data_IF_399804300418
#
_entry.id   IF_399804300418
#
_cell.length_a   1.000
_cell.length_b   1.000
_cell.length_c   1.000
_cell.angle_alpha   90.00
_cell.angle_beta   90.00
_cell.angle_gamma   90.00
#
_symmetry.space_group_name_H-M   'P 1'
#
loop_
_entity.id
_entity.type
_entity.pdbx_description
1 polymer ?
#
# COMPACT_ATOMS: atom_id res chain seq x y z
N UNK A 1 -42.90 -51.68 24.00
CA UNK A 1 -44.80 -51.93 23.45
C UNK A 1 -45.04 -50.39 23.74
N UNK A 2 -45.12 -50.05 21.81
CA UNK A 2 -46.55 -49.11 21.84
C UNK A 2 -45.66 -47.95 20.78
N UNK A 3 -45.73 -48.03 20.03
CA UNK A 3 -45.51 -47.19 18.81
C UNK A 3 -46.36 -45.72 18.89
N UNK A 4 -46.25 -44.53 19.20
CA UNK A 4 -47.42 -43.54 18.57
C UNK A 4 -46.88 -42.50 17.68
N UNK A 5 -47.62 -42.57 16.50
CA UNK A 5 -47.49 -42.12 15.05
C UNK A 5 -47.38 -40.16 15.33
N UNK A 6 -46.69 -39.88 14.79
CA UNK A 6 -46.04 -38.93 14.02
C UNK A 6 -47.09 -38.05 13.53
N UNK A 7 -47.88 -36.75 13.75
CA UNK A 7 -48.27 -35.94 12.88
C UNK A 7 -47.65 -34.70 12.70
N UNK A 8 -47.70 -35.09 11.22
CA UNK A 8 -46.69 -34.25 10.21
C UNK A 8 -47.72 -32.72 10.22
N UNK A 9 -47.93 -31.66 11.02
CA UNK A 9 -48.80 -30.72 9.93
C UNK A 9 -48.48 -29.56 8.76
N UNK A 10 -49.12 -29.57 7.77
CA UNK A 10 -48.96 -29.18 6.29
C UNK A 10 -49.37 -27.38 7.25
N UNK A 11 -48.03 -26.80 6.71
CA UNK A 11 -48.26 -25.45 6.68
C UNK A 11 -48.83 -24.62 4.77
N UNK A 12 -49.66 -24.09 4.85
CA UNK A 12 -50.28 -23.42 3.60
C UNK A 12 -49.04 -22.46 3.45
N UNK A 13 -48.33 -22.65 1.85
CA UNK A 13 -48.23 -21.61 1.24
C UNK A 13 -48.53 -20.57 0.47
N UNK A 14 -48.28 -19.02 1.01
CA UNK A 14 -48.80 -18.32 0.24
C UNK A 14 -48.91 -17.86 -1.15
N UNK A 15 -49.68 -17.87 -2.16
CA UNK A 15 -49.37 -17.51 -3.07
C UNK A 15 -48.76 -16.27 -3.90
N UNK A 16 -47.56 -15.83 -4.12
CA UNK A 16 -46.91 -14.88 -4.30
C UNK A 16 -47.23 -14.30 -5.34
N UNK A 17 -47.93 -13.35 -6.21
CA UNK A 17 -48.37 -12.68 -7.11
C UNK A 17 -47.19 -11.85 -7.69
N UNK A 18 -46.42 -12.61 -8.54
CA UNK A 18 -44.96 -11.67 -9.35
C UNK A 18 -45.58 -10.38 -10.19
N UNK A 19 -45.84 -9.30 -9.32
CA UNK A 19 -45.50 -8.18 -10.32
C UNK A 19 -44.41 -7.58 -11.02
N UNK A 20 -44.63 -8.24 -12.21
CA UNK A 20 -43.43 -8.05 -13.30
C UNK A 20 -43.62 -6.73 -13.25
N UNK A 21 -43.08 -5.47 -12.74
CA UNK A 21 -42.27 -4.56 -13.26
C UNK A 21 -41.13 -4.73 -13.98
N UNK A 22 -41.73 -3.88 -15.84
CA UNK A 22 -40.90 -3.56 -16.50
C UNK A 22 -40.11 -2.36 -16.39
N UNK A 23 -39.03 -2.77 -15.68
CA UNK A 23 -38.05 -1.69 -15.94
C UNK A 23 -37.38 -1.46 -17.08
N UNK A 24 -38.20 -0.63 -18.22
CA UNK A 24 -36.84 0.10 -18.79
C UNK A 24 -35.63 0.26 -18.73
N UNK A 25 -34.61 -0.71 -18.34
CA UNK A 25 -33.07 -0.60 -18.63
C UNK A 25 -32.65 0.19 -19.88
N UNK A 26 -32.88 1.51 -20.05
CA UNK A 26 -32.05 2.28 -20.33
C UNK A 26 -30.51 1.75 -20.27
N UNK A 27 -30.06 1.49 -21.59
CA UNK A 27 -28.74 0.94 -21.76
C UNK A 27 -27.60 2.37 -21.62
N UNK A 28 -27.05 2.07 -20.54
CA UNK A 28 -26.05 3.17 -20.50
C UNK A 28 -25.34 2.87 -21.94
N UNK A 29 -24.47 4.00 -22.65
CA UNK A 29 -24.09 3.94 -23.40
C UNK A 29 -22.60 3.50 -23.34
N UNK A 30 -22.46 2.19 -24.20
CA UNK A 30 -21.49 1.40 -24.46
C UNK A 30 -20.23 2.20 -24.10
N UNK A 31 -19.19 2.12 -22.84
CA UNK A 31 -18.05 2.62 -23.12
C UNK A 31 -16.96 2.28 -24.35
N UNK A 32 -16.35 3.66 -24.46
CA UNK A 32 -15.57 3.48 -26.05
C UNK A 32 -14.55 2.28 -25.74
N UNK A 33 -14.73 1.02 -26.57
CA UNK A 33 -13.62 0.11 -26.04
C UNK A 33 -12.24 0.55 -26.39
N UNK A 34 -11.42 0.23 -25.50
CA UNK A 34 -9.71 0.52 -25.38
C UNK A 34 -9.71 -0.40 -27.04
N UNK A 35 -8.42 0.64 -27.67
CA UNK A 35 -7.62 0.65 -28.76
C UNK A 35 -6.57 -0.13 -27.50
N UNK A 36 -5.59 -0.76 -28.56
CA UNK A 36 -3.99 -0.93 -28.69
C UNK A 36 -3.44 0.12 -28.97
N UNK A 37 -3.73 0.90 -29.70
CA UNK A 37 -3.26 2.16 -29.67
C UNK A 37 -2.91 3.48 -28.84
N UNK A 38 -4.25 2.95 -28.46
CA UNK A 38 -4.28 4.01 -26.89
C UNK A 38 -3.90 3.85 -25.72
N UNK A 39 -3.56 2.45 -25.63
CA UNK A 39 -2.79 1.49 -24.14
C UNK A 39 -1.15 1.90 -24.60
N UNK A 40 -0.63 1.82 -25.93
CA UNK A 40 0.57 2.28 -26.64
C UNK A 40 1.21 3.62 -25.99
N UNK A 41 0.32 4.66 -26.09
CA UNK A 41 0.10 5.82 -26.05
C UNK A 41 0.64 6.40 -24.57
N UNK A 42 -0.32 5.90 -23.75
CA UNK A 42 -0.41 6.21 -22.55
C UNK A 42 1.00 5.20 -21.91
N UNK A 43 1.48 3.94 -22.39
CA UNK A 43 2.46 3.63 -22.27
C UNK A 43 3.56 4.44 -21.96
N UNK A 44 3.48 5.27 -23.14
CA UNK A 44 4.44 6.42 -23.65
C UNK A 44 4.65 7.61 -22.65
N UNK A 45 3.48 7.69 -22.73
CA UNK A 45 3.52 9.09 -22.00
C UNK A 45 4.46 8.83 -20.07
N UNK A 46 3.66 7.32 -19.92
CA UNK A 46 3.91 7.77 -18.07
C UNK A 46 5.32 6.94 -18.11
N UNK A 47 6.17 6.19 -19.19
CA UNK A 47 7.42 5.98 -19.33
C UNK A 47 8.06 7.26 -19.70
N UNK A 48 8.04 8.40 -19.83
CA UNK A 48 8.46 9.41 -20.08
C UNK A 48 8.11 10.42 -18.86
N UNK A 49 7.32 10.74 -18.39
CA UNK A 49 7.03 11.00 -17.05
C UNK A 49 7.61 10.34 -16.00
N UNK A 50 7.87 8.88 -15.96
CA UNK A 50 9.24 8.34 -15.15
C UNK A 50 10.16 8.73 -15.15
N UNK A 51 11.22 9.04 -16.81
CA UNK A 51 12.27 9.22 -16.44
C UNK A 51 12.71 11.26 -16.64
N UNK A 52 11.77 11.55 -17.01
CA UNK A 52 11.53 13.02 -17.07
C UNK A 52 11.69 13.82 -15.64
N UNK A 53 10.12 13.50 -15.41
CA UNK A 53 9.60 13.88 -14.20
C UNK A 53 9.73 13.62 -12.55
N UNK A 54 10.34 12.22 -12.47
CA UNK A 54 10.72 11.78 -11.62
C UNK A 54 11.88 11.14 -11.53
N UNK A 55 12.62 10.18 -11.90
CA UNK A 55 13.36 9.57 -11.95
C UNK A 55 14.78 10.80 -11.91
N UNK A 56 14.87 11.21 -13.01
CA UNK A 56 16.24 12.24 -13.42
C UNK A 56 15.91 13.58 -12.27
N UNK A 57 15.22 13.75 -11.59
CA UNK A 57 14.39 14.90 -10.28
C UNK A 57 15.57 14.54 -9.30
N UNK A 58 14.79 13.12 -9.30
CA UNK A 58 15.28 12.65 -7.79
C UNK A 58 16.93 12.11 -7.56
N UNK A 59 17.48 11.94 -8.57
CA UNK A 59 18.70 11.03 -8.53
C UNK A 59 19.43 11.66 -10.09
N UNK A 60 20.79 11.80 -9.35
CA UNK A 60 21.84 11.69 -8.14
C UNK A 60 21.23 12.53 -6.54
N UNK A 61 20.26 13.68 -7.45
CA UNK A 61 20.33 14.96 -6.39
C UNK A 61 20.12 14.35 -4.70
N UNK A 62 19.31 13.16 -4.57
CA UNK A 62 18.72 13.09 -3.37
C UNK A 62 20.05 11.77 -2.58
N UNK A 63 21.08 11.23 -2.99
CA UNK A 63 22.26 10.46 -3.15
C UNK A 63 22.99 11.51 -1.86
N UNK A 64 23.10 11.19 -0.41
CA UNK A 64 23.83 11.86 0.52
C UNK A 64 25.50 10.92 0.12
N UNK A 65 26.44 11.96 -0.51
CA UNK A 65 27.84 11.36 -0.60
C UNK A 65 28.75 11.88 0.36
N UNK A 66 28.49 12.22 1.69
CA UNK A 66 29.23 13.05 2.82
C UNK A 66 28.88 11.87 3.61
N UNK A 67 27.48 11.26 3.60
CA UNK A 67 27.30 10.53 5.16
C UNK A 67 26.72 9.41 4.75
N UNK A 68 26.88 8.49 3.67
CA UNK A 68 25.90 7.57 2.77
C UNK A 68 23.98 7.88 3.06
N UNK A 69 23.46 6.89 1.98
CA UNK A 69 22.29 7.01 2.01
C UNK A 69 21.70 7.94 1.30
N UNK A 70 20.44 8.33 1.28
CA UNK A 70 19.50 9.39 0.88
C UNK A 70 19.17 10.53 1.66
N UNK A 71 19.30 11.50 1.06
CA UNK A 71 18.70 13.07 1.59
C UNK A 71 17.53 12.48 1.51
N UNK A 72 16.52 13.57 2.75
CA UNK A 72 15.19 13.37 2.88
C UNK A 72 14.05 14.54 2.45
N UNK A 73 14.66 15.92 3.07
CA UNK A 73 13.72 16.79 3.00
C UNK A 73 14.38 18.01 1.78
N UNK A 74 13.47 18.20 0.86
CA UNK A 74 13.34 18.99 0.11
C UNK A 74 12.27 20.20 0.02
N UNK A 75 12.25 21.61 -0.62
CA UNK A 75 11.14 22.69 -1.07
C UNK A 75 10.69 21.60 -2.43
N UNK A 76 9.99 22.38 -2.70
CA UNK A 76 8.99 21.79 -4.00
C UNK A 76 9.97 22.23 -5.14
N UNK A 77 10.63 22.77 -5.27
CA UNK A 77 12.16 23.16 -6.37
C UNK A 77 13.29 22.57 -6.08
N UNK A 78 13.22 21.57 -5.25
CA UNK A 78 14.59 20.01 -5.16
C UNK A 78 15.96 20.71 -4.46
N UNK A 79 15.36 22.07 -3.74
CA UNK A 79 16.02 22.27 -2.72
C UNK A 79 16.43 22.25 -1.31
N UNK A 80 17.72 21.64 -1.07
CA UNK A 80 17.70 21.05 0.46
C UNK A 80 17.64 22.18 1.72
N UNK A 81 16.62 21.60 2.31
CA UNK A 81 15.66 22.29 3.74
C UNK A 81 16.14 21.49 4.55
N UNK A 82 15.57 21.81 5.86
CA UNK A 82 15.59 21.33 7.27
C UNK A 82 16.66 20.38 7.72
N UNK A 83 16.27 19.59 8.57
CA UNK A 83 16.77 18.12 9.01
C UNK A 83 17.17 16.80 8.32
N UNK A 84 17.61 16.38 7.77
CA UNK A 84 18.21 15.36 6.82
C UNK A 84 18.34 14.03 7.43
N UNK A 85 17.27 13.87 8.28
CA UNK A 85 17.08 13.03 9.33
C UNK A 85 16.57 11.40 8.38
N UNK A 86 16.60 10.55 8.47
CA UNK A 86 16.96 9.23 7.46
C UNK A 86 16.18 8.41 8.18
N UNK A 87 15.01 8.02 7.80
CA UNK A 87 14.02 7.01 8.29
C UNK A 87 14.43 5.45 7.26
N UNK A 88 14.28 4.21 8.14
CA UNK A 88 14.40 3.17 7.53
C UNK A 88 13.45 3.34 6.13
N UNK A 89 11.83 3.27 6.37
CA UNK A 89 10.90 3.39 5.26
C UNK A 89 11.81 3.72 3.82
N UNK A 90 11.77 5.65 4.19
CA UNK A 90 12.10 6.03 3.05
C UNK A 90 13.59 5.44 2.51
N UNK A 91 14.47 5.24 3.27
CA UNK A 91 15.98 4.90 2.49
C UNK A 91 16.12 3.35 2.25
N UNK A 92 15.09 2.48 1.95
CA UNK A 92 14.41 1.41 1.92
C UNK A 92 13.81 1.84 0.49
N UNK A 93 12.99 2.54 0.70
CA UNK A 93 12.05 3.30 -1.00
C UNK A 93 12.79 3.71 -1.67
N UNK A 94 14.11 4.37 -1.33
CA UNK A 94 15.22 4.89 -2.19
C UNK A 94 16.09 3.63 -2.29
N UNK A 95 16.16 2.97 -1.86
CA UNK A 95 17.07 1.56 -2.51
C UNK A 95 16.22 0.98 -3.40
N UNK A 96 15.10 0.35 -3.08
CA UNK A 96 13.99 -0.40 -3.79
C UNK A 96 13.94 0.26 -5.59
N UNK A 97 13.48 1.54 -5.24
CA UNK A 97 13.21 2.60 -6.35
C UNK A 97 14.60 2.22 -7.59
N UNK A 98 15.29 2.88 -6.82
CA UNK A 98 16.61 2.44 -8.03
C UNK A 98 17.23 0.86 -8.64
N UNK A 99 16.71 -0.20 -7.46
CA UNK A 99 16.70 -0.91 -7.90
C UNK A 99 15.48 -1.81 -9.38
N UNK A 100 14.64 -0.95 -9.06
CA UNK A 100 13.58 -1.40 -10.57
C UNK A 100 13.92 -0.27 -11.46
N UNK A 101 14.57 0.96 -10.90
CA UNK A 101 15.12 1.98 -12.31
C UNK A 101 16.17 0.91 -12.96
N UNK A 102 17.38 0.48 -12.66
CA UNK A 102 18.20 -0.25 -12.85
C UNK A 102 17.91 -1.45 -13.41
N UNK A 103 16.55 -2.30 -13.45
CA UNK A 103 16.26 -3.31 -14.39
C UNK A 103 15.20 -2.72 -15.36
N UNK A 104 14.80 -1.70 -15.50
CA UNK A 104 13.90 -0.91 -16.68
C UNK A 104 15.07 -0.37 -17.47
N UNK A 105 16.09 0.69 -16.85
CA UNK A 105 16.63 1.78 -17.82
C UNK A 105 18.09 0.82 -17.51
N UNK A 106 18.36 -0.42 -17.98
CA UNK A 106 20.10 -1.03 -17.39
C UNK A 106 21.02 -0.24 -18.17
N UNK A 107 20.98 0.87 -19.41
CA UNK A 107 21.66 1.60 -19.89
C UNK A 107 21.73 2.91 -18.83
N UNK A 108 21.52 2.86 -18.10
CA UNK A 108 21.25 4.16 -17.25
C UNK A 108 22.25 3.95 -16.03
N UNK A 109 23.59 3.75 -15.94
CA UNK A 109 24.50 3.34 -14.98
C UNK A 109 24.35 3.88 -13.18
N UNK A 110 23.72 4.63 -13.56
CA UNK A 110 23.77 5.52 -12.22
C UNK A 110 22.36 5.12 -11.24
N UNK A 111 21.97 4.76 -11.45
CA UNK A 111 20.37 3.84 -11.01
C UNK A 111 20.54 2.77 -10.27
N UNK A 112 21.72 2.09 -11.02
CA UNK A 112 22.16 0.74 -10.15
C UNK A 112 23.56 1.19 -8.92
N UNK A 113 24.01 2.30 -9.52
CA UNK A 113 25.07 3.01 -8.21
C UNK A 113 24.80 3.61 -7.26
N UNK A 114 23.22 4.43 -7.35
CA UNK A 114 22.10 4.13 -6.05
C UNK A 114 21.62 3.91 -5.40
N UNK A 115 21.17 2.57 -5.97
CA UNK A 115 21.07 1.48 -5.45
C UNK A 115 22.11 0.79 -4.26
N UNK A 116 23.27 0.47 -5.16
CA UNK A 116 24.33 -0.24 -4.01
C UNK A 116 24.70 0.75 -3.37
N UNK A 117 25.09 1.95 -3.46
CA UNK A 117 25.24 3.11 -2.29
C UNK A 117 24.51 3.01 -1.26
N UNK A 118 22.58 3.25 -1.67
CA UNK A 118 21.76 3.16 -0.51
C UNK A 118 21.65 2.04 0.20
N UNK A 119 21.98 0.94 -0.25
CA UNK A 119 22.13 -0.62 0.10
C UNK A 119 23.25 -0.51 1.56
N UNK A 120 24.16 -0.07 1.07
CA UNK A 120 25.70 0.03 1.87
C UNK A 120 24.89 0.88 3.12
N UNK A 121 24.17 1.77 3.25
CA UNK A 121 24.23 2.34 4.11
C UNK A 121 22.84 1.68 5.16
N UNK A 122 21.84 0.69 4.17
CA UNK A 122 21.31 -0.03 5.15
C UNK A 122 21.89 -1.06 5.77
N UNK A 123 22.38 -1.72 5.12
CA UNK A 123 23.48 -2.82 5.50
C UNK A 123 24.58 -2.11 7.21
N UNK A 124 25.53 -1.39 7.05
CA UNK A 124 26.13 -0.44 7.52
C UNK A 124 25.54 0.25 8.61
N UNK A 125 24.76 1.25 8.55
CA UNK A 125 24.37 2.10 9.50
C UNK A 125 22.61 1.88 9.97
N UNK A 126 21.82 1.32 8.78
CA UNK A 126 20.35 1.16 9.29
C UNK A 126 20.33 -0.32 9.99
N UNK A 127 20.69 -1.21 10.18
CA UNK A 127 21.19 -2.37 10.57
C UNK A 127 21.59 -2.43 12.17
N UNK A 128 20.84 -2.65 12.79
CA UNK A 128 21.54 -2.98 14.41
C UNK A 128 22.64 -4.30 14.34
N UNK A 129 23.79 -4.30 14.95
CA UNK A 129 24.26 -5.30 14.72
C UNK A 129 24.48 -6.11 16.19
N UNK A 130 24.02 -5.42 17.08
CA UNK A 130 24.06 -5.47 18.71
C UNK A 130 22.52 -6.67 18.74
N UNK A 131 21.30 -6.21 18.31
CA UNK A 131 20.00 -6.74 18.65
C UNK A 131 19.82 -7.57 17.29
N UNK A 132 20.08 -7.09 16.09
CA UNK A 132 19.38 -7.44 14.62
C UNK A 132 18.65 -6.21 14.56
N UNK A 133 17.73 -6.66 13.57
CA UNK A 133 16.44 -5.71 12.56
C UNK A 133 17.01 -4.22 12.87
N UNK A 134 15.96 -3.69 12.02
CA UNK A 134 16.84 -1.91 11.59
C UNK A 134 15.93 -0.90 12.64
N UNK A 135 17.04 0.04 12.89
CA UNK A 135 17.42 0.99 13.66
C UNK A 135 15.83 1.76 12.87
N UNK A 136 14.46 2.50 13.31
CA UNK A 136 13.32 3.24 13.04
C UNK A 136 14.40 4.84 12.26
N UNK A 137 15.05 4.94 12.96
CA UNK A 137 15.28 7.08 12.54
C UNK A 137 16.84 7.07 13.03
N UNK A 138 17.57 7.72 11.94
CA UNK A 138 18.86 8.34 12.30
C UNK A 138 18.81 9.83 11.68
N UNK A 139 19.84 10.17 12.77
CA UNK A 139 20.42 11.86 11.91
C UNK A 139 21.06 11.37 10.73
N UNK A 140 21.37 12.93 9.69
CA UNK A 140 21.73 12.54 8.58
C UNK A 140 23.31 11.80 8.39
N UNK A 141 23.57 12.18 10.10
CA UNK A 141 25.09 11.11 9.61
C UNK A 141 25.22 9.82 10.57
N UNK A 142 23.85 9.43 10.31
CA UNK A 142 24.07 7.86 10.69
C UNK A 142 23.78 7.94 12.28
N UNK A 143 23.67 8.81 13.35
CA UNK A 143 23.74 8.56 14.87
C UNK A 143 22.41 7.97 14.89
N UNK A 144 22.25 7.36 15.97
CA UNK A 144 20.57 6.54 15.85
C UNK A 144 19.92 8.53 17.13
N UNK A 145 19.11 8.49 16.47
CA UNK A 145 18.24 9.45 16.80
C UNK A 145 16.76 9.25 17.85
N UNK A 146 16.30 7.69 17.00
CA UNK A 146 15.07 6.99 18.13
C UNK A 146 15.68 5.64 18.58
N UNK A 147 15.27 6.00 19.94
CA UNK A 147 16.59 4.80 20.79
C UNK A 147 14.90 4.25 21.29
N UNK A 148 14.09 4.51 21.30
CA UNK A 148 12.68 3.50 21.61
C UNK A 148 12.24 2.92 20.89
N UNK A 149 12.62 2.27 20.13
CA UNK A 149 12.11 1.24 19.54
C UNK A 149 12.61 0.81 18.32
N UNK A 150 11.97 -0.38 17.83
CA UNK A 150 11.90 -0.77 15.90
C UNK A 150 10.19 -1.45 15.90
N UNK A 151 10.12 -1.12 14.36
CA UNK A 151 9.09 -1.60 13.59
C UNK A 151 8.80 -2.63 12.75
N UNK A 152 7.90 -3.62 13.36
CA UNK A 152 7.59 -4.46 11.73
C UNK A 152 7.36 -3.87 10.19
N UNK A 153 6.78 -2.76 10.70
CA UNK A 153 6.49 -2.37 9.02
C UNK A 153 8.13 -1.46 8.68
N UNK A 154 8.97 -1.00 9.52
CA UNK A 154 10.17 -1.07 9.38
C UNK A 154 11.15 -1.87 8.54
N UNK A 155 10.94 -2.88 9.31
CA UNK A 155 11.69 -3.92 9.44
C UNK A 155 11.62 -4.63 7.67
N UNK A 156 10.12 -4.74 7.42
CA UNK A 156 9.44 -4.90 6.09
C UNK A 156 10.04 -4.28 5.20
N UNK A 157 10.46 -3.07 5.26
CA UNK A 157 10.67 -2.02 4.31
C UNK A 157 12.24 -2.41 4.29
N UNK A 158 12.83 -2.86 4.74
CA UNK A 158 14.52 -3.19 5.04
C UNK A 158 14.58 -4.78 3.87
N UNK A 159 13.45 -5.88 4.10
CA UNK A 159 13.63 -6.76 3.86
C UNK A 159 13.02 -7.02 2.30
N UNK A 160 12.33 -5.84 2.01
CA UNK A 160 11.62 -5.73 0.55
C UNK A 160 13.16 -4.89 -0.53
N UNK A 161 13.48 -3.60 0.45
CA UNK A 161 14.50 -2.99 -0.15
C UNK A 161 15.58 -4.20 -0.78
N UNK A 162 16.11 -4.66 0.10
CA UNK A 162 17.43 -6.09 -0.09
C UNK A 162 17.46 -7.16 -0.88
N UNK A 163 15.74 -7.54 -0.34
CA UNK A 163 15.69 -8.83 -1.82
C UNK A 163 15.70 -8.06 -3.15
N UNK A 164 14.81 -6.53 -3.56
CA UNK A 164 14.63 -6.47 -4.43
C UNK A 164 16.28 -5.91 -5.14
N UNK A 165 16.86 -5.15 -4.54
CA UNK A 165 18.08 -4.97 -4.70
C UNK A 165 18.95 -6.68 -4.92
N UNK A 166 18.93 -7.48 -4.40
CA UNK A 166 19.82 -8.85 -4.86
C UNK A 166 18.96 -8.92 -6.18
N UNK A 167 17.56 -8.99 -6.31
CA UNK A 167 16.91 -9.43 -7.53
C UNK A 167 17.40 -8.57 -9.02
N UNK A 168 18.17 -7.34 -8.75
CA UNK A 168 18.31 -6.95 -9.56
C UNK A 168 19.87 -6.81 -9.77
N UNK A 169 20.37 -7.19 -8.50
CA UNK A 169 22.15 -6.86 -8.86
C UNK A 169 22.80 -8.26 -8.91
N UNK A 170 21.77 -9.60 -8.45
CA UNK A 170 22.77 -10.63 -7.77
C UNK A 170 23.44 -10.30 -6.23
N UNK A 171 23.72 -9.49 -5.45
CA UNK A 171 24.70 -8.99 -4.49
C UNK A 171 23.67 -10.29 -3.45
N UNK A 172 24.57 -10.65 -3.04
CA UNK A 172 24.35 -12.27 -2.27
C UNK A 172 23.83 -11.67 -0.75
N UNK A 173 25.30 -10.47 -0.60
CA UNK A 173 24.80 -9.69 1.09
C UNK A 173 23.55 -9.17 1.30
N UNK A 174 22.85 -8.71 0.13
CA UNK A 174 21.80 -8.06 -0.02
C UNK A 174 20.53 -9.24 0.38
N UNK A 175 20.44 -10.45 -0.26
CA UNK A 175 19.82 -11.45 -0.03
C UNK A 175 20.00 -11.90 1.70
N UNK A 176 21.15 -12.30 1.55
CA UNK A 176 21.57 -12.58 3.59
C UNK A 176 21.13 -11.68 4.04
N UNK A 177 21.61 -10.34 4.00
CA UNK A 177 20.73 -9.08 4.56
C UNK A 177 18.94 -9.36 5.28
N UNK A 178 18.36 -9.42 4.25
CA UNK A 178 17.12 -9.69 4.09
C UNK A 178 16.84 -10.57 4.30
N UNK A 179 17.35 -11.57 4.65
CA UNK A 179 16.93 -13.30 5.70
C UNK A 179 17.43 -13.56 6.29
N UNK A 180 18.30 -12.59 7.22
CA UNK A 180 18.41 -12.28 8.45
C UNK A 180 17.18 -11.23 9.41
N UNK A 181 16.91 -10.43 8.02
CA UNK A 181 15.74 -9.69 8.86
C UNK A 181 14.39 -10.43 9.16
N UNK A 182 14.02 -11.20 8.64
CA UNK A 182 13.17 -12.02 7.93
C UNK A 182 13.53 -12.98 9.22
N UNK A 183 14.53 -13.49 9.42
CA UNK A 183 14.48 -14.43 10.77
C UNK A 183 14.78 -13.98 12.26
N UNK A 184 14.77 -12.47 12.51
CA UNK A 184 14.47 -11.38 13.46
C UNK A 184 13.21 -11.42 14.00
N UNK A 185 12.65 -11.12 12.69
CA UNK A 185 10.87 -10.69 12.77
C UNK A 185 10.34 -11.96 13.33
N UNK A 186 10.60 -13.11 12.78
CA UNK A 186 9.84 -14.61 12.86
C UNK A 186 10.61 -15.14 14.67
N UNK A 187 11.41 -14.54 15.06
CA UNK A 187 12.19 -14.64 16.43
C UNK A 187 11.46 -13.42 17.41
N UNK A 188 11.32 -12.33 16.81
CA UNK A 188 10.96 -11.08 17.63
C UNK A 188 9.45 -10.44 17.33
N UNK A 189 8.71 -10.60 16.42
CA UNK A 189 7.56 -10.11 16.12
C UNK A 189 6.28 -10.72 16.03
N UNK A 190 6.74 -12.29 15.34
CA UNK A 190 5.71 -12.65 15.28
C UNK A 190 5.01 -13.32 16.68
N UNK A 191 3.20 -13.27 15.96
CA UNK A 191 2.48 -14.22 17.09
C UNK A 191 2.21 -15.65 17.42
N UNK A 192 2.66 -16.34 17.67
CA UNK A 192 2.64 -18.05 17.76
C UNK A 192 1.22 -18.27 17.98
N UNK A 193 0.49 -17.56 19.08
CA UNK A 193 -1.03 -17.84 19.20
C UNK A 193 -1.94 -17.16 17.89
N UNK A 194 -1.77 -16.38 18.11
CA UNK A 194 -3.16 -15.54 17.42
C UNK A 194 -2.48 -15.31 15.87
N UNK A 195 -1.56 -15.53 15.10
CA UNK A 195 -0.32 -15.21 14.12
C UNK A 195 -0.12 -13.99 13.47
N UNK A 196 0.00 -13.86 12.49
CA UNK A 196 0.88 -12.21 12.18
C UNK A 196 2.03 -11.52 12.97
N UNK A 197 2.07 -10.40 12.84
CA UNK A 197 3.45 -9.96 13.81
C UNK A 197 2.77 -9.02 14.86
N UNK A 198 3.20 -8.32 15.60
CA UNK A 198 3.55 -7.55 16.32
C UNK A 198 4.07 -6.10 15.79
N UNK A 199 3.66 -5.01 16.12
CA UNK A 199 3.92 -3.88 15.10
C UNK A 199 5.21 -2.75 15.84
N UNK A 200 4.95 -2.59 17.02
CA UNK A 200 5.79 -2.10 18.15
C UNK A 200 7.06 -3.15 18.93
N UNK A 201 8.48 -2.53 18.76
CA UNK A 201 9.19 -3.69 19.75
C UNK A 201 10.25 -2.62 20.40
N UNK A 202 10.39 -2.98 21.16
CA UNK A 202 11.85 -2.32 22.25
C UNK A 202 12.81 -2.52 21.04
N UNK A 203 14.05 -2.20 21.60
CA UNK A 203 15.22 -1.92 21.14
C UNK A 203 16.00 -3.43 20.77
N UNK A 204 15.59 -4.39 21.67
CA UNK A 204 16.20 -5.92 21.89
C UNK A 204 15.17 -6.44 21.28
N UNK A 205 14.13 -6.10 20.21
CA UNK A 205 12.82 -6.82 20.01
C UNK A 205 11.80 -7.34 20.51
N UNK A 206 11.80 -7.22 22.07
CA UNK A 206 10.88 -7.67 22.56
C UNK A 206 9.53 -7.05 22.31
N UNK A 207 8.06 -7.44 22.26
CA UNK A 207 6.98 -6.88 21.75
C UNK A 207 6.34 -5.87 22.48
N UNK A 208 6.43 -4.27 22.43
CA UNK A 208 5.39 -3.59 23.12
C UNK A 208 3.95 -4.08 23.49
N UNK A 209 3.50 -4.31 24.50
CA UNK A 209 2.38 -4.39 24.71
C UNK A 209 1.58 -3.17 24.84
N UNK A 210 0.13 -3.45 24.78
CA UNK A 210 -0.54 -1.58 25.37
C UNK A 210 -0.91 -2.27 26.70
N UNK A 211 -0.94 -1.18 27.72
CA UNK A 211 -1.14 -1.27 28.94
C UNK A 211 -2.38 0.21 28.99
N UNK A 212 -2.99 0.36 30.53
CA UNK A 212 -3.74 1.16 30.70
C UNK A 212 -3.34 2.98 30.86
N UNK A 213 -1.84 3.14 30.79
CA UNK A 213 -1.09 4.18 31.05
C UNK A 213 -0.84 4.69 29.35
N UNK A 214 -1.16 3.68 27.99
CA UNK A 214 -1.47 4.59 26.96
C UNK A 214 -1.99 4.70 26.77
N UNK A 215 -2.35 6.28 26.31
CA UNK A 215 -3.34 7.02 25.93
C UNK A 215 -3.86 6.69 25.08
N UNK A 216 -5.54 6.42 24.96
CA UNK A 216 -6.51 6.13 23.48
C UNK A 216 -6.61 6.51 22.44
N UNK A 217 -6.03 7.24 22.19
CA UNK A 217 -5.24 8.04 20.61
C UNK A 217 -4.25 7.91 20.19
N UNK A 218 -3.15 6.88 20.93
CA UNK A 218 -2.50 6.15 20.53
C UNK A 218 -2.30 5.05 19.93
N UNK A 219 -1.21 4.57 19.06
CA UNK A 219 -1.37 3.42 17.84
C UNK A 219 -0.57 2.22 19.10
N UNK A 220 0.00 2.44 20.15
CA UNK A 220 1.33 1.54 20.45
C UNK A 220 0.53 -0.08 21.21
N UNK A 221 1.04 -0.76 20.75
CA UNK A 221 0.72 -2.17 21.08
C UNK A 221 -0.20 -2.48 20.51
N UNK A 222 -0.95 -1.82 19.56
CA UNK A 222 -1.64 -2.68 18.64
C UNK A 222 -1.14 -3.46 17.89
N UNK A 223 -2.29 -4.60 16.99
CA UNK A 223 -1.30 -4.66 15.06
C UNK A 223 -2.26 -3.86 14.60
N UNK A 224 -1.91 -3.73 13.11
CA UNK A 224 -2.27 -2.91 12.48
C UNK A 224 -1.96 -3.62 10.95
N UNK A 225 -2.98 -2.84 9.79
CA UNK A 225 -3.53 -3.30 8.66
C UNK A 225 -2.24 -2.96 7.85
N UNK A 226 -1.39 -1.62 8.28
CA UNK A 226 -0.48 -1.10 7.25
C UNK A 226 0.70 -1.56 7.42
N UNK A 227 0.92 -2.40 8.77
CA UNK A 227 2.31 -3.02 8.89
C UNK A 227 1.95 -4.71 8.44
N UNK A 228 0.98 -4.97 8.27
CA UNK A 228 0.38 -6.05 7.86
C UNK A 228 0.33 -6.29 6.21
N UNK A 229 0.06 -5.30 5.39
CA UNK A 229 0.14 -5.16 3.91
C UNK A 229 1.79 -5.20 3.76
N UNK A 230 2.30 -4.43 4.63
CA UNK A 230 3.40 -4.45 3.76
C UNK A 230 5.05 -5.56 4.53
N UNK A 231 4.51 -6.09 5.19
CA UNK A 231 4.96 -7.25 5.42
C UNK A 231 4.14 -8.42 4.55
N UNK A 232 3.33 -8.63 3.76
CA UNK A 232 2.78 -9.42 2.65
C UNK A 232 3.87 -8.81 1.74
N UNK A 233 4.02 -7.48 1.28
CA UNK A 233 4.69 -7.15 0.02
C UNK A 233 5.74 -7.54 0.11
N UNK A 234 6.89 -7.54 1.52
CA UNK A 234 7.96 -7.65 1.44
C UNK A 234 8.23 -9.09 1.18
N UNK A 235 6.99 -9.74 2.37
CA UNK A 235 7.62 -11.13 2.08
C UNK A 235 7.48 -11.83 0.76
N UNK A 236 6.33 -11.03 -0.71
CA UNK A 236 6.35 -11.45 -1.80
C UNK A 236 7.45 -11.56 -2.41
N UNK A 237 8.33 -10.36 -2.12
CA UNK A 237 8.97 -9.75 -3.35
C UNK A 237 10.43 -10.75 -3.01
N UNK A 238 10.64 -11.09 -1.26
CA UNK A 238 11.73 -11.92 -0.63
C UNK A 238 11.30 -13.30 -1.56
N UNK A 239 9.68 -14.07 -1.23
CA UNK A 239 9.97 -15.47 -2.37
C UNK A 239 10.02 -15.39 -3.21
N UNK A 240 9.96 -14.61 -4.19
CA UNK A 240 10.11 -14.53 -5.44
C UNK A 240 11.85 -14.60 -5.41
N UNK A 241 12.54 -14.43 -4.80
CA UNK A 241 13.99 -14.09 -4.76
C UNK A 241 14.73 -15.35 -4.00
N UNK A 242 13.83 -15.94 -3.18
CA UNK A 242 14.64 -16.97 -2.19
C UNK A 242 13.08 -17.76 -1.74
N UNK A 243 12.81 -18.99 -2.42
CA UNK A 243 11.07 -19.69 -2.15
C UNK A 243 11.68 -20.91 -0.65
N UNK A 244 11.46 -20.31 -0.02
CA UNK A 244 11.88 -20.94 1.66
C UNK A 244 10.44 -21.34 1.92
N UNK A 245 10.47 -22.63 2.97
CA UNK A 245 9.34 -23.32 3.11
C UNK A 245 8.52 -22.51 4.02
N UNK A 246 9.04 -22.27 5.27
CA UNK A 246 8.96 -21.06 5.67
C UNK A 246 8.37 -19.69 5.78
N UNK A 247 9.16 -19.33 5.22
CA UNK A 247 8.49 -17.54 4.31
C UNK A 247 7.44 -18.26 3.51
N UNK A 248 7.19 -18.89 2.59
CA UNK A 248 5.74 -19.46 1.50
C UNK A 248 4.52 -19.29 2.98
N UNK A 249 4.79 -20.14 4.33
CA UNK A 249 3.88 -20.31 5.24
C UNK A 249 3.44 -18.92 5.93
N UNK A 250 4.66 -18.16 6.15
CA UNK A 250 4.15 -17.14 6.68
C UNK A 250 3.41 -16.13 5.70
N UNK A 251 4.05 -15.88 4.29
CA UNK A 251 3.23 -15.08 3.11
C UNK A 251 1.77 -15.59 2.74
N UNK A 252 1.50 -16.71 2.86
CA UNK A 252 0.39 -17.45 2.93
C UNK A 252 -0.63 -16.89 4.34
N UNK A 253 0.02 -16.80 5.60
CA UNK A 253 -0.63 -16.66 6.43
C UNK A 253 -0.99 -15.42 6.52
N UNK A 254 0.01 -14.41 6.15
CA UNK A 254 -0.55 -12.54 6.00
C UNK A 254 -1.44 -12.48 4.39
N UNK A 255 -1.51 -13.39 4.02
CA UNK A 255 -2.20 -12.75 2.94
C UNK A 255 -3.75 -13.35 3.33
N UNK A 256 -4.03 -14.68 4.18
CA UNK A 256 -5.30 -15.10 4.64
C UNK A 256 -5.69 -14.01 5.75
N UNK A 257 -4.64 -13.80 6.78
CA UNK A 257 -5.25 -12.78 7.66
C UNK A 257 -5.49 -11.22 7.29
N UNK A 258 -5.19 -10.80 6.30
CA UNK A 258 -5.68 -9.66 4.93
C UNK A 258 -7.10 -9.77 4.77
N UNK A 259 -7.25 -10.69 3.97
CA UNK A 259 -8.53 -11.24 3.80
C UNK A 259 -9.36 -11.75 4.28
N UNK A 260 -9.48 -12.57 5.13
CA UNK A 260 -10.31 -12.99 5.83
C UNK A 260 -10.98 -12.01 7.44
N UNK A 261 -9.84 -11.68 7.71
CA UNK A 261 -9.80 -10.91 8.98
C UNK A 261 -9.13 -9.31 9.20
N UNK A 262 -8.67 -8.68 8.56
CA UNK A 262 -8.42 -7.43 8.43
C UNK A 262 -9.42 -6.60 7.40
N UNK A 263 -9.59 -7.34 6.15
CA UNK A 263 -11.28 -6.97 5.86
C UNK A 263 -11.93 -7.06 5.73
N UNK A 264 -13.10 -6.23 6.12
CA UNK A 264 -14.48 -6.49 6.43
C UNK A 264 -15.80 -6.57 5.49
N UNK A 265 -16.28 -7.42 5.88
CA UNK A 265 -17.52 -7.37 4.87
C UNK A 265 -18.17 -6.26 3.78
N UNK A 266 -17.76 -4.99 4.24
CA UNK A 266 -17.88 -4.00 3.37
C UNK A 266 -16.95 -4.14 2.34
N UNK A 267 -15.53 -4.54 2.43
CA UNK A 267 -14.63 -4.54 1.37
C UNK A 267 -14.05 -3.41 1.63
N UNK A 268 -13.82 -2.65 2.75
CA UNK A 268 -12.32 -1.42 3.61
C UNK A 268 -12.10 -2.20 4.62
N UNK A 269 -10.48 -1.84 5.00
CA UNK A 269 -10.06 -2.02 6.11
C UNK A 269 -10.08 -2.03 7.23
N UNK A 270 -10.00 -2.72 8.62
CA UNK A 270 -9.91 -2.31 9.69
C UNK A 270 -8.24 -2.25 10.43
N UNK A 271 -8.46 -0.73 10.44
CA UNK A 271 -7.04 -0.28 10.44
C UNK A 271 -5.98 -0.69 11.74
N UNK A 272 -6.91 -0.66 12.76
CA UNK A 272 -6.46 -1.10 13.89
C UNK A 272 -6.99 -1.99 14.37
N UNK A 273 -6.37 -3.11 15.43
CA UNK A 273 -6.93 -4.36 16.13
C UNK A 273 -5.93 -5.06 17.19
N UNK A 274 -6.58 -5.41 18.05
CA UNK A 274 -5.81 -6.25 19.50
C UNK A 274 -5.40 -7.48 19.09
N UNK A 275 -4.80 -7.51 19.50
CA UNK A 275 -3.53 -8.98 19.38
C UNK A 275 -3.81 -9.96 19.08
N UNK A 276 -5.27 -10.33 19.72
CA UNK A 276 -6.58 -11.33 19.24
C UNK A 276 -6.83 -11.08 17.99
N UNK A 277 -6.90 -10.45 17.13
CA UNK A 277 -7.88 -9.39 15.98
C UNK A 277 -8.71 -8.96 16.16
N UNK A 278 -9.17 -8.89 17.65
CA UNK A 278 -10.53 -8.11 17.81
C UNK A 278 -10.33 -6.39 16.99
N UNK A 279 -11.45 -6.24 16.26
CA UNK A 279 -11.61 -4.71 15.56
C UNK A 279 -11.22 -3.44 17.08
N UNK A 280 -10.56 -2.55 17.26
CA UNK A 280 -10.66 -1.15 17.57
C UNK A 280 -11.64 -0.42 16.77
N UNK A 281 -12.45 -0.12 17.39
CA UNK A 281 -13.50 0.70 17.06
C UNK A 281 -14.53 1.37 18.05
N UNK A 282 -14.53 3.07 17.34
CA UNK A 282 -15.22 4.16 18.09
C UNK A 282 -16.55 4.62 17.45
N UNK A 283 -17.10 3.53 16.96
CA UNK A 283 -18.32 3.35 16.14
C UNK A 283 -19.56 3.98 16.74
N UNK A 284 -19.70 3.33 18.13
CA UNK A 284 -20.34 3.45 19.30
C UNK A 284 -20.28 4.69 19.89
N UNK A 285 -19.91 5.39 19.92
CA UNK A 285 -19.10 6.53 20.59
C UNK A 285 -19.88 8.08 19.93
N UNK A 286 -19.87 9.05 20.47
CA UNK A 286 -20.13 10.68 19.72
C UNK A 286 -19.41 10.72 18.44
N UNK A 287 -19.94 11.75 17.95
CA UNK A 287 -18.93 11.86 16.52
C UNK A 287 -17.63 13.00 16.58
N UNK A 288 -17.81 13.55 17.99
CA UNK A 288 -16.25 14.28 18.27
C UNK A 288 -15.11 12.95 18.35
N UNK A 289 -15.82 12.15 19.68
CA UNK A 289 -14.40 11.61 19.63
C UNK A 289 -14.48 10.23 18.71
N UNK A 290 -15.02 9.89 18.11
CA UNK A 290 -14.95 9.29 16.60
C UNK A 290 -13.64 10.26 15.56
N UNK A 291 -14.08 11.14 15.66
CA UNK A 291 -13.19 12.49 15.12
C UNK A 291 -11.69 12.35 15.41
N UNK A 292 -11.96 12.15 16.81
CA UNK A 292 -10.27 12.21 18.16
C UNK A 292 -10.08 10.89 17.92
N UNK A 293 -10.02 10.16 17.43
CA UNK A 293 -9.84 8.85 17.40
C UNK A 293 -9.62 8.35 15.49
N UNK A 294 -9.28 9.42 14.58
CA UNK A 294 -9.66 9.22 12.99
C UNK A 294 -8.27 8.36 13.12
N UNK A 295 -7.20 8.70 13.28
CA UNK A 295 -6.13 8.08 12.76
C UNK A 295 -5.88 6.40 13.11
N UNK A 296 -7.20 6.04 13.78
CA UNK A 296 -6.94 4.70 14.62
C UNK A 296 -8.15 3.98 14.16
N UNK A 297 -9.30 4.58 13.78
CA UNK A 297 -10.68 4.26 13.32
C UNK A 297 -11.12 5.20 11.90
N UNK A 298 -10.61 4.47 10.72
CA UNK A 298 -11.28 5.22 9.65
C UNK A 298 -11.36 4.65 8.47
N UNK A 299 -12.43 4.71 7.63
CA UNK A 299 -12.21 4.09 5.70
C UNK A 299 -10.98 4.80 4.86
N UNK A 300 -9.83 4.28 4.91
CA UNK A 300 -8.77 4.50 3.77
C UNK A 300 -8.87 4.04 2.69
N UNK A 301 -9.29 4.96 1.87
CA UNK A 301 -9.66 4.20 0.27
C UNK A 301 -8.07 3.92 -0.30
N UNK A 302 -7.06 4.34 -0.07
CA UNK A 302 -5.88 4.45 -0.30
C UNK A 302 -5.74 3.23 -0.32
N UNK A 303 -5.22 2.94 1.28
CA UNK A 303 -4.97 1.24 1.73
C UNK A 303 -6.01 0.66 1.19
N UNK A 304 -7.09 0.66 0.81
CA UNK A 304 -8.10 -0.48 0.53
C UNK A 304 -7.79 -0.70 -1.09
N UNK A 305 -7.51 -0.37 -1.55
CA UNK A 305 -7.52 -0.13 -3.35
C UNK A 305 -5.55 -0.80 -2.93
N UNK A 306 -4.79 -0.69 -2.10
CA UNK A 306 -3.39 -0.68 -2.55
C UNK A 306 -3.39 -2.36 -1.89
N UNK A 307 -4.42 -2.43 -0.88
CA UNK A 307 -4.01 -3.95 -0.59
C UNK A 307 -5.13 -4.89 -1.66
N UNK A 308 -6.05 -4.46 -2.10
CA UNK A 308 -6.48 -5.19 -3.24
C UNK A 308 -5.29 -5.72 -4.35
N UNK A 309 -4.58 -5.12 -4.65
CA UNK A 309 -3.09 -5.29 -5.95
C UNK A 309 -2.12 -6.05 -5.26
N UNK A 310 -1.98 -5.81 -3.57
CA UNK A 310 -0.47 -6.54 -2.94
C UNK A 310 -1.35 -8.28 -2.74
N UNK A 311 -2.67 -8.16 -2.07
CA UNK A 311 -3.24 -9.95 -2.01
C UNK A 311 -3.20 -10.45 -3.44
N UNK A 312 -3.31 -9.66 -4.67
CA UNK A 312 -3.04 -10.62 -5.95
C UNK A 312 -1.91 -10.83 -6.08
N UNK A 313 -0.86 -9.51 -5.93
CA UNK A 313 0.49 -10.07 -6.12
C UNK A 313 1.32 -10.90 -5.29
N UNK A 314 0.72 -11.32 -4.08
CA UNK A 314 0.78 -12.16 -2.83
C UNK A 314 0.67 -13.92 -3.47
N UNK A 315 -0.64 -14.09 -3.72
CA UNK A 315 -1.29 -15.25 -4.91
C UNK A 315 -0.54 -15.53 -5.53
N UNK A 316 -0.55 -14.47 -6.43
CA UNK A 316 0.16 -14.50 -7.87
C UNK A 316 2.05 -15.55 -7.62
N UNK A 317 2.53 -14.92 -6.82
CA UNK A 317 3.38 -15.36 -6.33
C UNK A 317 3.99 -16.63 -5.72
N UNK A 318 3.01 -16.88 -4.94
CA UNK A 318 2.57 -18.30 -3.97
C UNK A 318 2.90 -19.16 -5.28
N UNK A 319 1.90 -19.10 -5.92
CA UNK A 319 1.63 -19.89 -7.22
C UNK A 319 0.28 -20.79 -7.26
N UNK A 320 -1.18 -19.57 -6.65
CA UNK A 320 -2.15 -20.56 -5.74
C UNK A 320 -2.63 -19.83 -7.43
N UNK A 321 -2.97 -20.74 -7.67
CA UNK A 321 -3.79 -21.46 -9.18
C UNK A 321 -5.36 -21.25 -8.99
N UNK A 322 -6.11 -20.16 -9.57
CA UNK A 322 -7.81 -20.33 -9.73
C UNK A 322 -7.86 -19.53 -8.43
N UNK A 323 -7.49 -18.26 -7.74
CA UNK A 323 -7.49 -17.70 -6.73
C UNK A 323 -8.48 -17.09 -6.22
N UNK A 324 -9.59 -17.76 -6.70
CA UNK A 324 -11.41 -16.87 -6.77
C UNK A 324 -11.16 -15.96 -5.60
N UNK A 325 -11.71 -16.60 -4.42
CA UNK A 325 -11.38 -15.85 -3.25
C UNK A 325 -10.77 -14.79 -2.76
N UNK A 326 -9.63 -14.78 -3.32
CA UNK A 326 -8.43 -13.53 -3.11
C UNK A 326 -9.41 -12.28 -4.47
N UNK A 327 -9.26 -12.55 -5.57
CA UNK A 327 -10.13 -12.15 -6.61
C UNK A 327 -11.18 -11.66 -6.52
N UNK A 328 -12.40 -12.02 -5.58
CA UNK A 328 -13.46 -11.51 -5.42
C UNK A 328 -13.70 -10.54 -4.31
N UNK A 329 -12.22 -10.58 -2.81
CA UNK A 329 -12.44 -9.65 -1.97
C UNK A 329 -11.69 -8.38 -2.69
N UNK A 330 -10.40 -8.91 -3.26
CA UNK A 330 -9.97 -7.51 -3.78
C UNK A 330 -10.56 -6.59 -4.80
N UNK A 331 -11.58 -7.70 -5.36
CA UNK A 331 -12.62 -6.54 -6.55
C UNK A 331 -13.73 -6.02 -5.53
N UNK A 332 -14.20 -6.73 -4.71
CA UNK A 332 -14.99 -5.63 -3.49
C UNK A 332 -14.60 -4.28 -2.58
N UNK A 333 -13.20 -4.73 -2.44
CA UNK A 333 -12.36 -3.32 -1.92
C UNK A 333 -12.59 -2.24 -3.18
N UNK A 334 -12.16 -2.83 -4.23
CA UNK A 334 -11.89 -1.74 -5.13
C UNK A 334 -13.25 -1.06 -5.59
N UNK A 335 -14.21 -1.79 -5.68
CA UNK A 335 -15.87 -1.61 -5.94
C UNK A 335 -15.99 -0.31 -5.02
N UNK A 336 -15.99 -1.08 -3.54
CA UNK A 336 -16.10 -0.22 -2.53
C UNK A 336 -15.52 1.11 -2.43
N UNK A 337 -14.68 1.21 -2.67
CA UNK A 337 -13.61 2.20 -3.11
C UNK A 337 -14.30 3.15 -4.37
N UNK A 338 -14.51 2.97 -5.44
CA UNK A 338 -15.19 3.23 -6.25
C UNK A 338 -16.40 4.22 -6.31
N UNK A 339 -17.31 3.10 -5.26
CA UNK A 339 -18.55 3.70 -4.78
C UNK A 339 -18.88 4.99 -3.73
N UNK A 340 -17.37 5.08 -3.30
CA UNK A 340 -17.99 5.80 -1.87
C UNK A 340 -16.89 6.71 -1.56
N UNK A 341 -15.78 6.19 -2.59
CA UNK A 341 -14.33 7.13 -2.75
C UNK A 341 -14.21 8.06 -3.62
N UNK A 342 -14.23 7.85 -4.57
CA UNK A 342 -14.64 8.42 -5.89
C UNK A 342 -14.83 9.69 -6.27
N UNK A 343 -14.12 10.78 -6.34
CA UNK A 343 -14.54 11.82 -7.40
C UNK A 343 -14.97 11.85 -8.42
N UNK A 344 -16.28 11.59 -9.35
CA UNK A 344 -17.03 11.68 -10.41
C UNK A 344 -16.82 13.14 -11.03
N UNK A 345 -16.20 14.09 -10.84
CA UNK A 345 -16.20 15.37 -11.46
C UNK A 345 -14.67 15.38 -12.26
N UNK A 346 -13.84 14.87 -11.43
CA UNK A 346 -12.08 14.97 -11.86
C UNK A 346 -11.47 13.99 -11.52
N UNK A 347 -11.66 13.08 -11.15
CA UNK A 347 -11.34 11.97 -10.84
C UNK A 347 -10.77 11.46 -9.56
N UNK A 348 -9.89 10.64 -9.33
CA UNK A 348 -8.99 9.97 -8.22
C UNK A 348 -10.01 10.29 -6.78
N UNK A 349 -9.11 9.44 -5.97
CA UNK A 349 -9.91 8.80 -4.46
C UNK A 349 -9.75 9.71 -3.34
N UNK A 350 -11.00 10.20 -2.48
CA UNK A 350 -10.68 10.63 -1.50
C UNK A 350 -9.65 10.19 -0.55
N UNK A 351 -9.10 10.85 0.47
CA UNK A 351 -8.33 10.10 1.73
C UNK A 351 -9.35 9.37 2.63
N UNK A 352 -9.77 9.88 3.56
CA UNK A 352 -10.98 9.57 4.64
C UNK A 352 -12.31 9.30 4.95
N UNK A 353 -13.04 8.48 5.04
CA UNK A 353 -14.26 8.12 5.65
C UNK A 353 -14.78 7.65 6.91
N UNK A 354 -15.83 7.79 7.11
CA UNK A 354 -16.21 7.00 8.27
C UNK A 354 -17.75 7.09 8.12
N UNK A 355 -18.22 5.83 8.89
CA UNK A 355 -19.55 5.10 8.75
C UNK A 355 -19.96 5.23 10.30
N UNK A 356 -20.85 6.80 10.11
CA UNK A 356 -21.53 7.01 11.24
C UNK A 356 -23.00 6.26 11.58
N UNK A 357 -23.12 6.07 12.52
CA UNK A 357 -24.32 5.46 12.71
C UNK A 357 -25.77 6.36 12.95
N UNK A 358 -25.58 7.55 12.38
CA UNK A 358 -26.41 8.60 12.88
C UNK A 358 -26.68 9.16 11.53
N UNK A 359 -26.18 8.58 10.21
CA UNK A 359 -25.98 9.19 9.25
C UNK A 359 -26.30 7.66 8.03
N UNK A 360 -27.18 8.10 6.97
CA UNK A 360 -27.06 6.97 6.00
C UNK A 360 -25.95 7.24 5.38
N UNK A 361 -25.22 5.59 4.61
CA UNK A 361 -24.42 5.59 4.01
C UNK A 361 -22.77 5.88 5.00
N UNK A 362 -21.56 6.61 3.94
CA UNK A 362 -20.60 7.03 4.41
C UNK A 362 -20.37 8.19 4.10
N UNK A 363 -19.52 8.88 4.78
CA UNK A 363 -19.31 10.18 5.21
C UNK A 363 -17.75 10.43 4.72
N UNK A 364 -17.64 11.45 4.28
CA UNK A 364 -16.15 11.61 3.43
C UNK A 364 -16.28 12.87 4.99
N UNK A 365 -14.86 12.61 5.23
CA UNK A 365 -14.08 12.99 6.76
C UNK A 365 -12.45 14.32 6.43
N UNK A 366 -12.14 13.32 5.17
CA UNK A 366 -10.89 13.91 4.72
C UNK A 366 -11.01 13.68 3.21
N UNK A 367 -11.21 15.08 2.41
CA UNK A 367 -11.61 15.19 1.27
C UNK A 367 -9.98 15.55 0.03
N UNK A 368 -9.35 15.75 0.35
CA UNK A 368 -7.85 15.73 0.08
C UNK A 368 -7.34 14.37 -0.84
N UNK A 369 -6.54 14.45 -1.63
CA UNK A 369 -6.06 13.19 -2.92
C UNK A 369 -5.02 13.18 -2.59
N UNK A 370 -4.18 12.43 -1.88
CA UNK A 370 -2.52 11.82 -1.68
C UNK A 370 -2.38 11.56 -2.80
N UNK A 371 -1.16 11.67 -3.42
CA UNK A 371 -0.30 11.18 -4.26
C UNK A 371 -0.01 9.52 -4.35
N UNK A 372 0.24 9.30 -2.75
CA UNK A 372 0.30 7.56 -2.78
C UNK A 372 -0.66 6.56 -3.36
N UNK A 373 -2.12 7.42 -2.68
CA UNK A 373 -3.56 6.85 -3.06
C UNK A 373 -3.53 6.67 -4.47
N UNK A 374 -3.42 7.60 -5.01
CA UNK A 374 -4.15 8.05 -6.62
C UNK A 374 -2.74 7.13 -7.72
N UNK A 375 -1.89 7.13 -7.18
CA UNK A 375 -0.26 6.27 -7.71
C UNK A 375 -1.17 4.63 -7.70
N UNK A 376 -1.47 4.21 -6.33
CA UNK A 376 -1.84 2.82 -5.86
C UNK A 376 -3.10 2.86 -6.90
N UNK A 377 -4.01 3.27 -7.10
CA UNK A 377 -5.29 3.51 -7.42
C UNK A 377 -4.99 3.49 -9.01
N UNK A 378 -4.67 4.11 -9.91
CA UNK A 378 -3.94 4.24 -11.08
C UNK A 378 -3.34 2.40 -11.14
N UNK A 379 -2.58 2.14 -10.42
CA UNK A 379 -2.24 0.39 -10.63
C UNK A 379 -3.23 -0.45 -10.70
N UNK A 380 -3.74 -0.16 -9.54
CA UNK A 380 -5.13 -1.42 -8.93
C UNK A 380 -5.91 -1.22 -9.97
N UNK A 381 -6.47 -0.27 -10.53
CA UNK A 381 -7.68 -0.16 -12.21
C UNK A 381 -7.44 -0.33 -13.47
N UNK A 382 -6.11 -0.40 -13.28
CA UNK A 382 -5.23 -1.13 -14.82
C UNK A 382 -5.77 -2.37 -14.87
N UNK A 383 -5.21 -2.90 -13.07
CA UNK A 383 -4.95 -4.88 -12.93
C UNK A 383 -6.40 -4.92 -13.13
N UNK A 384 -7.70 -4.00 -12.36
CA UNK A 384 -8.85 -4.81 -12.81
C UNK A 384 -9.58 -4.46 -13.69
N UNK A 385 -9.14 -3.60 -14.54
CA UNK A 385 -9.96 -3.52 -16.54
C UNK A 385 -9.26 -4.63 -17.02
N UNK A 386 -7.85 -5.42 -16.68
CA UNK A 386 -7.28 -6.49 -16.92
C UNK A 386 -8.03 -7.79 -17.28
N UNK A 387 -8.49 -7.76 -15.66
CA UNK A 387 -9.37 -8.93 -15.76
C UNK A 387 -10.61 -9.42 -16.18
N UNK A 388 -11.14 -7.52 -15.69
CA UNK A 388 -12.54 -7.55 -15.72
C UNK A 388 -13.10 -6.18 -17.14
N UNK A 389 -12.91 -6.31 -18.12
CA UNK A 389 -13.02 -5.76 -19.28
C UNK A 389 -14.21 -5.08 -19.22
N UNK A 390 -15.29 -5.79 -19.12
CA UNK A 390 -16.92 -5.69 -19.60
C UNK A 390 -18.01 -5.52 -18.66
N UNK A 391 -16.81 -5.20 -17.01
CA UNK A 391 -17.05 -4.70 -16.07
C UNK A 391 -18.38 -3.21 -15.61
N UNK A 392 -19.46 -3.24 -15.49
CA UNK A 392 -20.24 -2.05 -15.29
C UNK A 392 -19.24 -0.83 -14.39
N UNK A 393 -18.39 -1.07 -13.65
CA UNK A 393 -17.43 0.02 -12.89
C UNK A 393 -16.44 0.75 -14.02
N UNK A 394 -16.30 0.15 -14.95
CA UNK A 394 -15.66 0.87 -16.40
C UNK A 394 -14.22 0.59 -15.64
N UNK A 395 -13.50 -0.12 -15.37
CA UNK A 395 -12.14 0.01 -14.20
C UNK A 395 -11.02 0.56 -15.64
N UNK A 396 -11.22 0.34 -16.83
CA UNK A 396 -10.35 1.04 -17.87
C UNK A 396 -10.54 2.49 -18.07
N UNK A 397 -12.02 3.10 -18.17
CA UNK A 397 -12.44 4.43 -17.85
C UNK A 397 -12.22 4.79 -16.80
N UNK A 398 -12.15 4.58 -15.58
CA UNK A 398 -11.74 4.99 -14.28
C UNK A 398 -9.86 5.24 -14.41
N UNK A 399 -9.24 4.43 -14.66
CA UNK A 399 -7.92 4.10 -15.05
C UNK A 399 -7.74 5.59 -15.82
N UNK A 400 -8.04 5.54 -17.04
CA UNK A 400 -7.81 6.78 -17.73
C UNK A 400 -8.16 8.05 -17.35
N UNK A 401 -9.33 8.19 -16.21
CA UNK A 401 -9.79 9.68 -15.79
C UNK A 401 -8.65 9.57 -14.78
N UNK A 402 -8.52 8.64 -13.67
CA UNK A 402 -7.04 8.70 -12.73
C UNK A 402 -6.17 9.32 -13.07
N UNK A 403 -5.21 8.80 -14.54
CA UNK A 403 -4.15 9.11 -15.44
C UNK A 403 -4.15 10.41 -15.41
N UNK A 404 -5.43 11.45 -16.04
CA UNK A 404 -5.73 12.38 -16.52
C UNK A 404 -5.50 13.65 -15.20
N UNK A 405 -6.12 13.32 -14.20
CA UNK A 405 -6.09 13.59 -12.93
C UNK A 405 -4.75 14.00 -12.36
N UNK A 406 -3.94 12.58 -12.46
CA UNK A 406 -2.59 12.81 -11.75
C UNK A 406 -1.64 13.61 -12.92
N UNK A 407 -1.87 13.68 -14.02
CA UNK A 407 -1.56 14.88 -15.53
C UNK A 407 -1.50 16.04 -14.59
N UNK A 408 -2.96 16.32 -14.63
CA UNK A 408 -3.57 18.00 -14.34
C UNK A 408 -3.03 18.48 -12.99
N UNK A 409 -3.59 17.64 -12.25
CA UNK A 409 -3.49 17.87 -10.21
C UNK A 409 -2.32 17.64 -9.69
N UNK A 410 -1.50 16.30 -9.99
CA UNK A 410 -0.36 16.16 -9.41
C UNK A 410 0.94 16.21 -9.76
N UNK A 411 1.32 15.84 -10.94
CA UNK A 411 2.53 15.60 -11.18
C UNK A 411 3.18 17.51 -11.68
N UNK A 412 3.84 17.56 -10.80
CA UNK A 412 4.87 19.52 -11.17
C UNK A 412 5.63 19.31 -12.59
N UNK A 413 4.65 19.83 -13.41
CA UNK A 413 5.56 19.48 -14.82
C UNK A 413 6.73 20.64 -14.74
N UNK A 414 6.67 21.63 -14.16
CA UNK A 414 7.89 22.78 -13.82
C UNK A 414 9.12 22.16 -13.26
N UNK A 415 8.56 21.80 -11.98
CA UNK A 415 9.93 20.98 -10.99
C UNK A 415 10.14 19.78 -11.02
N UNK A 416 9.00 18.91 -11.26
CA UNK A 416 9.08 17.64 -11.43
C UNK A 416 8.60 16.87 -9.81
N UNK A 417 8.44 15.37 -10.37
CA UNK A 417 7.98 14.97 -9.22
C UNK A 417 6.42 15.40 -9.05
N UNK A 418 5.95 14.56 -8.10
CA UNK A 418 4.12 14.68 -8.05
C UNK A 418 4.11 15.68 -6.44
N UNK A 419 2.98 16.89 -6.30
CA UNK A 419 2.30 17.32 -5.28
C UNK A 419 2.51 15.85 -4.51
N UNK A 420 2.26 16.37 -2.86
CA UNK A 420 1.85 15.38 -1.81
C UNK A 420 0.47 15.41 -1.91
N UNK A 421 -0.48 16.32 -2.29
CA UNK A 421 -2.15 16.16 -2.43
C UNK A 421 -2.40 17.08 -3.72
N UNK A 422 -3.24 16.81 -3.93
CA UNK A 422 -3.90 17.11 -5.07
C UNK A 422 -4.27 18.67 -5.15
N UNK A 423 -3.99 19.47 -6.60
CA UNK A 423 -4.16 20.97 -6.25
C UNK A 423 -5.26 21.22 -6.71
N UNK A 424 -6.43 19.77 -7.34
CA UNK A 424 -8.10 20.75 -7.09
C UNK A 424 -8.53 21.03 -5.88
N UNK A 425 -8.12 20.61 -4.62
CA UNK A 425 -8.96 20.19 -3.35
C UNK A 425 -7.81 21.19 -2.54
N UNK A 426 -6.33 20.79 -2.69
CA UNK A 426 -5.69 21.85 -2.14
C UNK A 426 -4.45 22.82 -2.96
N UNK A 427 -4.99 23.46 -3.91
CA UNK A 427 -3.78 24.52 -4.41
C UNK A 427 -2.35 25.33 -3.14
N UNK A 428 -2.86 25.17 -2.43
CA UNK A 428 -1.78 25.85 -1.28
C UNK A 428 -0.65 24.71 -1.53
N UNK A 429 -0.75 23.63 -2.16
CA UNK A 429 0.08 22.30 -1.83
C UNK A 429 0.99 22.80 -2.74
N UNK A 430 0.99 23.20 -3.94
CA UNK A 430 1.96 23.89 -4.94
C UNK A 430 3.08 24.35 -3.98
N UNK A 431 3.75 24.88 -3.35
CA UNK A 431 5.08 25.03 -2.36
C UNK A 431 5.19 24.72 -1.24
N UNK A 432 4.40 23.21 -0.77
CA UNK A 432 4.56 22.38 -0.24
C UNK A 432 5.90 21.52 -0.45
N UNK A 433 6.32 20.60 0.93
CA UNK A 433 7.89 20.18 0.41
C UNK A 433 7.82 19.00 -0.91
N UNK A 434 8.56 18.93 -1.67
CA UNK A 434 9.29 17.61 -2.75
C UNK A 434 9.10 16.37 -2.04
N UNK A 435 10.21 16.44 -1.17
CA UNK A 435 10.90 15.48 -0.33
C UNK A 435 10.36 15.54 1.20
N UNK A 436 10.18 14.50 1.97
CA UNK A 436 10.32 14.31 3.61
C UNK A 436 10.53 12.88 3.89
N UNK A 437 10.63 12.84 5.44
CA UNK A 437 10.76 11.45 5.75
C UNK A 437 9.92 10.36 5.35
N UNK A 438 8.83 10.72 4.84
CA UNK A 438 7.60 9.98 4.35
C UNK A 438 7.59 9.88 3.02
N UNK A 439 7.90 10.94 1.95
CA UNK A 439 7.40 11.04 1.02
C UNK A 439 9.11 10.76 -0.15
N UNK A 440 9.18 9.91 -0.82
CA UNK A 440 10.73 9.80 -1.88
C UNK A 440 9.49 9.38 -3.54
N UNK A 441 10.26 8.25 -4.05
CA UNK A 441 9.66 7.86 -5.37
C UNK A 441 8.93 6.91 -5.47
N UNK A 442 8.61 6.08 -4.59
CA UNK A 442 8.49 4.54 -4.32
C UNK A 442 6.79 4.26 -4.71
N UNK A 443 5.90 5.15 -4.43
CA UNK A 443 4.56 4.75 -5.05
C UNK A 443 3.86 5.19 -6.74
N UNK A 444 4.86 5.98 -6.93
CA UNK A 444 4.51 6.28 -8.70
C UNK A 444 5.35 6.03 -9.23
N UNK A 445 6.64 5.46 -8.65
CA UNK A 445 7.37 4.64 -9.63
C UNK A 445 7.33 3.18 -9.62
N UNK A 446 6.43 2.64 -8.76
CA UNK A 446 6.07 1.40 -9.02
C UNK A 446 4.82 1.31 -9.50
N UNK A 447 4.08 2.19 -9.26
CA UNK A 447 2.62 2.41 -9.93
C UNK A 447 2.81 2.48 -11.35
N UNK A 448 3.01 3.93 -11.80
CA UNK A 448 3.76 4.01 -13.57
C UNK A 448 4.40 3.05 -13.76
N UNK A 449 5.38 2.27 -13.20
CA UNK A 449 6.31 0.97 -13.89
C UNK A 449 5.44 0.10 -14.41
N UNK A 450 4.59 -0.59 -13.12
CA UNK A 450 3.42 -1.45 -13.30
C UNK A 450 2.92 -1.48 -14.58
N UNK A 451 2.29 -0.32 -14.56
CA UNK A 451 1.18 -0.13 -15.38
C UNK A 451 1.91 0.76 -17.05
N UNK A 452 3.05 0.24 -17.35
CA UNK A 452 3.92 0.75 -18.64
C UNK A 452 4.06 -0.70 -19.16
N UNK A 453 4.42 -1.61 -18.07
CA UNK A 453 4.46 -3.04 -18.21
C UNK A 453 3.15 -3.48 -18.76
N UNK A 454 2.05 -3.48 -18.22
CA UNK A 454 0.69 -3.96 -18.37
C UNK A 454 0.13 -3.65 -19.59
N UNK A 455 0.27 -2.34 -19.76
CA UNK A 455 0.00 -1.52 -21.14
C UNK A 455 0.69 -2.10 -22.24
N UNK A 456 2.16 -2.42 -22.39
CA UNK A 456 2.83 -2.56 -23.36
C UNK A 456 2.07 -4.28 -23.45
N UNK A 457 2.23 -5.03 -22.79
CA UNK A 457 2.33 -6.52 -22.49
C UNK A 457 0.89 -6.87 -22.66
N UNK A 458 0.00 -6.64 -23.00
CA UNK A 458 -1.32 -7.32 -23.24
C UNK A 458 -1.42 -8.53 -23.53
N UNK A 459 -1.38 -9.59 -22.21
CA UNK A 459 -1.36 -11.36 -22.67
C UNK A 459 -2.54 -11.86 -23.10
#
# INVERSE_FOLDING_TARGET
>A
MKVLPSLIKQVPVPLLLLFAFAASAQKKPAGKKETVNERLQIAAEMDKSIRTELLNKWYPHSVDSLYGGFLSTFTYNFQLTGPQDKMIVTQARHVWSNAIASRLYPEIIHYKQCAAHGFSFLQNVMWDKINGGFFTLVDRKGNLKDSTGKTAYGNAFGIYASAAWYRASGDTNALRLAKNCFWWLEQHAHDPIYKGYYQNLLPDGTPVKRTEAVPSTSTVGYKDQNSSIHLLEAFTELYAAWPDPLLRERLQEMLLLIRDIITNEKGSLVLFLQPDWTPVSFQDSSEVVILQHRNIDHVSFGHDIETAYLMLEASHVLGIKNDTMTMIIAKRMVDHALQYGWDSKTGGFYDEAYYFKNKTGITIIKDSKNWWAQAEGLNTLLLMADHFPDDPMQYFEKFRMMWQYIQTYLIDHVNGDWYEEGLDTRPERKTALKGHIWKGTYHHLRSLSNCVQRLRHKE
#
